data_IF_724975060258
#
_entry.id   IF_724975060258
#
_cell.length_a   1.000
_cell.length_b   1.000
_cell.length_c   1.000
_cell.angle_alpha   90.00
_cell.angle_beta   90.00
_cell.angle_gamma   90.00
#
_symmetry.space_group_name_H-M   'P 1'
#
loop_
_entity.id
_entity.type
_entity.pdbx_description
1 polymer ?
#
# COMPACT_ATOMS: atom_id res chain seq x y z
N UNK A 1 51.82 -14.92 58.78
CA UNK A 1 51.23 -14.33 57.36
C UNK A 1 49.44 -15.09 56.98
N UNK A 2 48.86 -14.82 57.11
CA UNK A 2 47.51 -14.84 57.28
C UNK A 2 47.27 -14.37 55.53
N UNK A 3 46.42 -15.44 54.89
CA UNK A 3 45.72 -14.93 53.84
C UNK A 3 44.67 -15.09 53.49
N UNK A 4 43.67 -13.84 53.36
CA UNK A 4 42.20 -13.55 53.74
C UNK A 4 41.98 -13.71 52.38
N UNK A 5 41.09 -15.34 51.73
CA UNK A 5 40.49 -15.27 50.73
C UNK A 5 39.28 -14.77 50.33
N UNK A 6 39.26 -13.80 50.25
CA UNK A 6 37.96 -13.31 49.48
C UNK A 6 36.99 -13.71 48.54
N UNK A 7 35.92 -14.65 48.96
CA UNK A 7 35.01 -15.24 47.79
C UNK A 7 34.19 -14.03 47.81
N UNK A 8 34.23 -14.23 46.25
CA UNK A 8 33.44 -13.03 45.72
C UNK A 8 31.76 -14.29 45.28
N UNK A 9 30.87 -13.87 45.59
CA UNK A 9 29.60 -14.51 45.66
C UNK A 9 29.10 -14.06 44.55
N UNK A 10 29.45 -14.31 43.47
CA UNK A 10 28.57 -13.12 42.09
C UNK A 10 26.81 -14.01 42.32
N UNK A 11 26.09 -13.20 42.72
CA UNK A 11 24.41 -13.60 42.43
C UNK A 11 24.40 -12.94 41.12
N UNK A 12 24.35 -13.64 40.46
CA UNK A 12 23.42 -13.84 39.24
C UNK A 12 21.84 -13.89 39.69
N UNK A 13 21.63 -12.28 39.20
CA UNK A 13 19.89 -12.02 39.28
C UNK A 13 19.37 -12.28 37.56
N UNK A 14 19.00 -13.86 37.70
CA UNK A 14 18.32 -13.90 36.68
C UNK A 14 17.04 -13.33 36.53
N UNK A 15 17.40 -12.29 35.83
CA UNK A 15 15.84 -11.79 35.10
C UNK A 15 15.80 -12.95 33.95
N UNK A 16 14.93 -13.42 33.78
CA UNK A 16 14.12 -13.94 32.65
C UNK A 16 13.48 -13.39 31.77
N UNK A 17 14.18 -12.62 31.22
CA UNK A 17 13.94 -11.63 29.90
C UNK A 17 12.53 -12.47 29.59
N UNK A 18 11.51 -12.36 29.95
CA UNK A 18 10.30 -13.19 28.66
C UNK A 18 10.20 -12.61 27.90
N UNK A 19 10.80 -13.31 26.58
CA UNK A 19 10.76 -12.76 25.24
C UNK A 19 9.72 -12.59 24.69
N UNK A 20 9.12 -11.07 24.46
CA UNK A 20 7.84 -11.13 24.17
C UNK A 20 7.85 -11.53 22.82
N UNK A 21 6.06 -12.31 22.90
CA UNK A 21 5.98 -13.09 21.51
C UNK A 21 5.83 -12.35 20.23
N UNK A 22 6.18 -12.56 19.02
CA UNK A 22 5.66 -11.74 18.14
C UNK A 22 4.79 -12.61 16.82
N UNK A 23 3.49 -12.15 17.12
CA UNK A 23 2.83 -12.57 15.47
C UNK A 23 2.57 -11.80 14.36
N UNK A 24 2.92 -12.18 13.50
CA UNK A 24 2.84 -11.58 12.43
C UNK A 24 2.10 -11.76 11.10
N UNK A 25 1.15 -11.18 10.53
CA UNK A 25 0.04 -10.97 9.48
C UNK A 25 0.23 -10.73 8.59
N UNK A 26 -0.11 -11.04 7.01
CA UNK A 26 0.23 -10.48 6.19
C UNK A 26 -1.59 -10.55 5.12
N UNK A 27 -1.60 -9.17 4.84
CA UNK A 27 -3.14 -8.69 4.20
C UNK A 27 -2.71 -8.28 2.59
N UNK A 28 -3.22 -8.88 1.78
CA UNK A 28 -3.08 -10.22 1.90
C UNK A 28 -2.44 -11.02 2.17
N UNK A 29 -2.46 -12.05 2.43
CA UNK A 29 -1.63 -13.47 2.60
C UNK A 29 -0.37 -13.43 1.46
N UNK A 30 -0.89 -13.47 0.59
CA UNK A 30 -0.20 -13.93 -0.52
C UNK A 30 -0.03 -12.88 -1.60
N UNK A 31 1.26 -12.23 -2.23
CA UNK A 31 1.24 -11.48 -3.68
C UNK A 31 0.22 -11.83 -4.45
N UNK A 32 -0.15 -11.27 -5.08
CA UNK A 32 -0.80 -11.51 -6.56
C UNK A 32 -0.82 -10.24 -7.44
N UNK A 33 -0.56 -10.34 -8.75
CA UNK A 33 -1.42 -10.15 -9.72
C UNK A 33 -2.51 -10.08 -10.50
N UNK A 34 -3.62 -9.01 -10.94
CA UNK A 34 -4.57 -9.03 -11.80
C UNK A 34 -4.18 -8.48 -12.86
N UNK A 35 -4.20 -9.13 -13.60
CA UNK A 35 -4.46 -8.66 -15.37
C UNK A 35 -5.59 -8.67 -16.38
N UNK A 36 -5.52 -7.48 -16.73
CA UNK A 36 -6.61 -7.21 -17.62
C UNK A 36 -6.28 -6.53 -19.01
N UNK A 37 -7.16 -7.22 -19.91
CA UNK A 37 -7.07 -6.82 -21.07
C UNK A 37 -8.36 -6.37 -21.99
N UNK A 38 -7.78 -5.39 -23.03
CA UNK A 38 -8.97 -4.93 -23.77
C UNK A 38 -8.46 -4.60 -25.50
N UNK A 39 -9.47 -4.05 -25.85
CA UNK A 39 -8.79 -3.77 -27.61
C UNK A 39 -10.07 -2.27 -27.57
N UNK A 40 -9.36 -1.50 -28.28
CA UNK A 40 -10.17 -0.70 -28.52
C UNK A 40 -9.50 0.08 -29.65
N UNK A 41 -10.49 0.90 -30.62
CA UNK A 41 -10.00 0.89 -32.21
C UNK A 41 -8.64 -0.23 -32.70
N UNK A 42 -8.66 -1.27 -32.58
CA UNK A 42 -7.31 -1.64 -32.83
C UNK A 42 -6.19 -2.07 -31.83
N UNK A 43 -5.94 -1.11 -30.96
CA UNK A 43 -5.24 -0.97 -30.03
C UNK A 43 -5.10 -1.64 -29.24
N UNK A 44 -4.39 -2.53 -28.79
CA UNK A 44 -3.95 -3.93 -27.76
C UNK A 44 -3.97 -2.78 -26.39
N UNK A 45 -4.64 -2.35 -25.13
CA UNK A 45 -4.85 -2.13 -23.74
C UNK A 45 -4.59 -3.19 -22.52
N UNK A 46 -3.83 -2.91 -22.03
CA UNK A 46 -3.50 -3.75 -20.09
C UNK A 46 -3.55 -3.23 -19.40
N UNK A 47 -3.81 -3.85 -18.12
CA UNK A 47 -3.54 -2.86 -17.16
C UNK A 47 -3.27 -4.45 -16.09
N UNK A 48 -2.06 -3.97 -14.87
CA UNK A 48 -2.40 -4.66 -14.07
C UNK A 48 -2.14 -4.19 -12.66
N UNK A 49 -3.04 -5.08 -12.09
CA UNK A 49 -3.13 -4.08 -10.62
C UNK A 49 -2.31 -4.90 -9.70
N UNK A 50 -1.37 -5.38 -9.05
CA UNK A 50 -0.21 -6.04 -8.30
C UNK A 50 0.51 -5.48 -6.97
N UNK A 51 0.92 -6.35 -6.53
CA UNK A 51 1.06 -5.93 -4.93
C UNK A 51 2.72 -5.67 -5.12
N UNK A 52 3.29 -4.31 -4.60
CA UNK A 52 4.36 -4.22 -4.44
C UNK A 52 5.53 -5.06 -3.74
N UNK A 53 6.40 -5.32 -3.93
CA UNK A 53 7.60 -6.14 -3.60
C UNK A 53 8.07 -6.08 -2.39
N UNK A 54 7.94 -6.17 -1.09
CA UNK A 54 8.84 -6.42 0.24
C UNK A 54 7.84 -4.64 0.41
N UNK A 55 6.83 -4.34 0.21
CA UNK A 55 6.67 -3.04 0.45
C UNK A 55 5.13 -3.36 1.52
N UNK A 56 5.61 -2.63 2.80
CA UNK A 56 3.88 -3.05 3.69
C UNK A 56 3.84 -1.96 4.88
N UNK A 57 2.76 -1.46 4.84
CA UNK A 57 2.15 -0.57 5.87
C UNK A 57 1.79 -1.50 7.31
N UNK A 58 2.82 -0.95 8.33
CA UNK A 58 2.79 -2.31 8.95
C UNK A 58 1.79 -1.66 10.16
N UNK A 59 1.17 -2.31 10.82
CA UNK A 59 0.29 -1.81 12.22
C UNK A 59 0.80 -2.64 13.49
N UNK A 60 0.64 -2.01 14.36
CA UNK A 60 1.27 -2.79 15.81
C UNK A 60 0.75 -2.55 16.78
N UNK A 61 0.25 -3.99 17.83
CA UNK A 61 -0.72 -3.60 19.17
C UNK A 61 -0.24 -4.40 20.20
N UNK A 62 -0.33 -4.67 21.02
CA UNK A 62 0.04 -5.67 22.66
C UNK A 62 -1.22 -6.26 22.58
N UNK A 63 -1.46 -7.22 22.85
CA UNK A 63 -2.76 -7.94 23.75
C UNK A 63 -2.08 -9.35 24.37
N UNK A 64 -2.46 -9.17 25.69
CA UNK A 64 -1.76 -10.22 26.64
C UNK A 64 -0.82 -10.49 26.78
N UNK A 65 0.22 -9.10 26.31
CA UNK A 65 1.54 -9.42 26.65
C UNK A 65 2.23 -10.20 24.83
N UNK A 66 1.54 -10.47 24.03
CA UNK A 66 2.16 -10.65 22.63
C UNK A 66 1.56 -9.33 21.88
N UNK A 67 3.06 -9.09 21.60
CA UNK A 67 2.79 -7.78 20.11
C UNK A 67 2.18 -8.64 18.93
N UNK A 68 1.13 -8.07 17.83
CA UNK A 68 0.53 -8.22 16.84
C UNK A 68 1.07 -7.66 15.81
N UNK A 69 1.37 -7.77 15.17
CA UNK A 69 2.47 -7.07 13.61
C UNK A 69 1.61 -7.50 12.41
N UNK A 70 0.62 -6.46 11.70
CA UNK A 70 0.04 -6.50 10.32
C UNK A 70 0.38 -6.14 9.35
N UNK A 71 1.07 -6.57 8.71
CA UNK A 71 1.53 -6.38 7.41
C UNK A 71 0.40 -6.20 6.48
N UNK A 72 0.16 -4.88 5.87
CA UNK A 72 -0.84 -4.65 4.53
C UNK A 72 0.05 -4.33 3.21
N UNK A 73 0.16 -5.35 2.32
CA UNK A 73 0.91 -4.74 1.20
C UNK A 73 0.30 -3.80 0.30
N UNK A 74 1.13 -3.65 0.40
CA UNK A 74 0.95 -1.86 -1.08
C UNK A 74 1.00 -2.34 -2.25
N UNK A 75 0.24 -1.78 -3.07
CA UNK A 75 0.11 -1.96 -4.49
C UNK A 75 0.24 -0.77 -5.63
N UNK A 76 0.11 -1.39 -6.65
CA UNK A 76 0.95 -0.20 -7.80
C UNK A 76 -0.29 -0.66 -9.29
N UNK A 77 -0.93 0.10 -9.67
CA UNK A 77 -1.35 0.08 -10.97
C UNK A 77 -0.54 0.43 -12.35
N UNK A 78 -0.30 -0.92 -13.52
CA UNK A 78 0.38 -0.64 -14.20
C UNK A 78 -0.27 -0.90 -15.58
N UNK A 79 -0.37 0.31 -16.23
CA UNK A 79 -1.27 0.76 -17.81
C UNK A 79 -0.26 0.43 -18.80
N UNK A 80 -0.48 -0.44 -19.43
CA UNK A 80 0.25 -0.48 -20.92
C UNK A 80 -0.59 -0.20 -21.80
N UNK A 81 -0.67 0.64 -22.80
CA UNK A 81 -0.92 0.95 -23.77
C UNK A 81 -0.29 0.62 -25.10
N UNK A 82 -0.53 1.05 -26.42
CA UNK A 82 0.28 0.87 -27.72
C UNK A 82 1.85 1.91 -27.62
N UNK A 83 1.46 2.76 -26.64
CA UNK A 83 2.60 3.91 -26.95
C UNK A 83 3.64 3.69 -25.51
N UNK A 84 2.56 2.93 -24.35
CA UNK A 84 2.73 3.71 -22.99
C UNK A 84 3.45 2.89 -22.11
N UNK A 85 3.88 2.43 -20.68
CA UNK A 85 4.14 1.45 -19.88
C UNK A 85 4.21 2.33 -18.38
N UNK A 86 3.19 3.05 -17.97
CA UNK A 86 2.88 3.75 -17.06
C UNK A 86 2.81 2.63 -15.82
N UNK A 87 3.11 2.90 -14.38
CA UNK A 87 2.96 2.25 -13.46
C UNK A 87 3.04 3.77 -12.63
N UNK A 88 1.68 3.90 -11.15
CA UNK A 88 0.68 4.52 -10.60
C UNK A 88 1.03 3.78 -9.26
N UNK A 89 1.55 4.38 -8.22
CA UNK A 89 1.14 4.11 -6.67
C UNK A 89 0.67 5.01 -6.09
N UNK A 90 0.32 4.95 -4.95
CA UNK A 90 0.08 6.31 -4.11
C UNK A 90 0.78 7.27 -3.45
N UNK A 91 2.04 6.95 -4.01
CA UNK A 91 2.91 8.05 -4.11
C UNK A 91 2.50 9.11 -5.32
N UNK A 92 2.24 8.65 -6.43
CA UNK A 92 1.80 9.22 -7.40
C UNK A 92 0.92 11.20 -6.99
N UNK A 93 0.26 10.27 -6.05
CA UNK A 93 -0.73 11.74 -5.72
C UNK A 93 -0.32 12.31 -4.22
N UNK A 94 0.84 12.32 -3.70
CA UNK A 94 0.92 12.58 -2.38
C UNK A 94 1.37 14.12 -2.35
N UNK A 95 1.01 14.55 -3.50
CA UNK A 95 1.14 16.34 -3.12
C UNK A 95 -0.15 16.77 -3.47
N UNK A 96 -1.21 15.86 -3.55
CA UNK A 96 -2.32 16.55 -3.61
C UNK A 96 -3.37 15.95 -2.49
N UNK A 97 -3.13 14.98 -1.95
CA UNK A 97 -3.85 14.01 -0.68
C UNK A 97 -4.36 14.66 0.45
N UNK A 98 -2.76 15.83 0.30
CA UNK A 98 -2.80 16.31 1.96
C UNK A 98 -2.59 15.61 3.16
N UNK A 99 -2.27 14.34 3.21
CA UNK A 99 -1.84 13.55 4.31
C UNK A 99 -0.44 12.17 3.50
N UNK A 100 -0.05 11.99 4.63
CA UNK A 100 1.14 11.03 4.32
C UNK A 100 0.72 9.55 3.53
N UNK A 101 0.82 9.21 2.91
CA UNK A 101 0.91 7.97 1.70
C UNK A 101 1.21 7.18 2.54
N UNK A 102 2.51 6.97 2.92
CA UNK A 102 2.94 5.93 2.99
C UNK A 102 2.24 5.24 4.84
N UNK A 103 1.10 5.82 4.87
CA UNK A 103 0.21 5.20 6.10
C UNK A 103 -0.90 4.18 5.42
N UNK A 104 -1.17 4.73 3.99
CA UNK A 104 -2.11 4.17 3.39
C UNK A 104 -1.82 3.08 2.12
N UNK A 105 -2.85 2.44 2.06
CA UNK A 105 -2.69 1.25 0.79
C UNK A 105 -3.38 1.68 -0.20
N UNK A 106 -2.93 1.38 -1.24
CA UNK A 106 -4.04 2.05 -2.85
C UNK A 106 -4.58 0.52 -2.60
N UNK A 107 -6.28 0.87 -3.67
CA UNK A 107 -6.85 -0.08 -4.13
C UNK A 107 -7.64 0.17 -5.45
N UNK A 108 -7.61 -0.70 -6.77
CA UNK A 108 -8.09 -0.35 -7.59
C UNK A 108 -9.59 -0.84 -7.63
N UNK A 109 -10.73 -0.06 -7.92
CA UNK A 109 -12.22 -0.61 -7.67
C UNK A 109 -12.30 -0.79 -9.47
N UNK A 110 -11.92 -0.31 -10.50
CA UNK A 110 -11.91 -0.72 -11.72
C UNK A 110 -11.63 0.24 -12.74
N UNK A 111 -12.06 -0.32 -14.45
CA UNK A 111 -11.61 0.94 -15.22
C UNK A 111 -13.34 1.53 -15.48
N UNK A 112 -13.57 2.90 -15.31
CA UNK A 112 -15.16 2.86 -15.44
C UNK A 112 -15.18 3.05 -16.59
N UNK A 113 -14.64 3.72 -17.84
CA UNK A 113 -14.35 3.88 -19.10
C UNK A 113 -13.16 4.03 -19.81
N UNK A 114 -13.32 4.16 -21.27
CA UNK A 114 -12.81 4.86 -22.47
C UNK A 114 -13.58 6.45 -22.88
N UNK A 115 -12.98 7.16 -23.04
CA UNK A 115 -13.52 8.30 -23.94
C UNK A 115 -12.87 8.87 -24.75
N UNK A 116 -13.28 8.57 -26.24
CA UNK A 116 -13.25 8.53 -27.29
C UNK A 116 -12.42 9.83 -28.44
N UNK A 117 -12.65 11.27 -27.67
CA UNK A 117 -12.92 12.56 -28.07
C UNK A 117 -11.27 12.66 -27.38
N UNK A 118 -11.02 12.82 -25.80
CA UNK A 118 -9.64 12.62 -25.35
C UNK A 118 -8.57 11.51 -25.47
N UNK A 119 -9.11 10.47 -25.55
CA UNK A 119 -8.35 9.14 -26.05
C UNK A 119 -7.59 8.70 -24.97
N UNK A 120 -8.57 8.98 -23.57
CA UNK A 120 -8.47 8.66 -21.94
C UNK A 120 -8.98 7.49 -21.55
N UNK A 121 -8.19 6.36 -20.98
CA UNK A 121 -8.93 5.55 -19.91
C UNK A 121 -9.13 6.32 -18.33
N UNK A 122 -10.00 5.60 -18.15
CA UNK A 122 -10.68 6.49 -16.68
C UNK A 122 -10.56 5.09 -15.68
N UNK A 123 -9.87 5.44 -14.82
CA UNK A 123 -9.47 4.31 -13.67
C UNK A 123 -10.20 4.95 -11.97
N UNK A 124 -10.83 3.97 -11.80
CA UNK A 124 -11.38 4.63 -10.30
C UNK A 124 -10.24 3.69 -9.05
N UNK A 125 -9.63 4.71 -8.55
CA UNK A 125 -8.46 4.59 -7.23
C UNK A 125 -9.27 4.56 -5.99
N UNK A 126 -8.87 3.76 -5.27
CA UNK A 126 -8.37 4.40 -3.63
C UNK A 126 -7.23 4.43 -3.17
N UNK A 127 -6.82 5.42 -2.10
CA UNK A 127 -5.99 5.06 -0.81
C UNK A 127 -7.06 5.28 0.56
N UNK A 128 -6.53 4.30 0.99
CA UNK A 128 -7.18 3.41 2.11
C UNK A 128 -6.21 3.18 3.49
N UNK A 129 -6.43 3.82 4.38
CA UNK A 129 -5.57 3.65 5.67
C UNK A 129 -6.39 2.16 6.22
N UNK A 130 -5.38 1.21 6.56
CA UNK A 130 -5.98 -0.18 6.76
C UNK A 130 -6.48 -0.07 8.49
N UNK A 131 -7.73 -0.76 8.52
CA UNK A 131 -8.15 -0.90 9.49
C UNK A 131 -9.05 0.16 10.26
N UNK A 132 -9.07 1.45 8.85
CA UNK A 132 -10.15 2.57 9.35
C UNK A 132 -11.01 3.11 8.48
N UNK A 133 -12.01 3.41 8.24
CA UNK A 133 -13.28 3.82 7.18
C UNK A 133 -12.32 5.02 6.58
N UNK A 134 -11.17 5.53 6.57
CA UNK A 134 -10.26 6.76 5.62
C UNK A 134 -9.97 5.90 4.39
N UNK A 135 -11.02 6.67 3.36
CA UNK A 135 -10.37 6.15 1.79
C UNK A 135 -10.66 7.48 1.51
N UNK A 136 -9.75 8.05 0.35
CA UNK A 136 -9.65 8.88 -0.32
C UNK A 136 -9.56 8.42 -2.21
N UNK A 137 -10.85 8.91 -2.79
CA UNK A 137 -10.84 8.36 -4.12
C UNK A 137 -10.49 8.84 -4.75
N UNK A 138 -9.93 8.98 -5.99
CA UNK A 138 -9.06 9.46 -7.19
C UNK A 138 -9.28 8.72 -8.57
N UNK A 139 -9.76 9.94 -9.16
CA UNK A 139 -9.96 9.88 -10.90
C UNK A 139 -8.57 9.38 -11.52
N UNK A 140 -8.07 8.72 -12.02
CA UNK A 140 -7.06 8.10 -12.44
C UNK A 140 -7.42 8.38 -14.38
N UNK A 141 -7.12 9.22 -14.94
CA UNK A 141 -6.89 9.49 -16.46
C UNK A 141 -6.04 9.42 -17.15
N UNK A 142 -5.55 7.72 -18.42
CA UNK A 142 -4.41 7.62 -18.94
C UNK A 142 -4.50 7.82 -20.54
N UNK A 143 -4.00 8.68 -20.68
CA UNK A 143 -4.18 8.83 -22.64
C UNK A 143 -3.40 7.77 -23.60
N UNK A 144 -4.13 6.69 -24.35
CA UNK A 144 -3.10 6.19 -25.29
C UNK A 144 -2.04 6.47 -25.46
N UNK A 145 -1.77 7.80 -25.74
CA UNK A 145 -0.35 8.68 -26.14
C UNK A 145 0.82 8.21 -25.14
N UNK A 146 0.71 8.04 -23.73
CA UNK A 146 1.09 7.90 -22.46
C UNK A 146 1.22 9.62 -21.50
N UNK A 147 0.15 10.48 -22.32
CA UNK A 147 -0.37 11.47 -21.12
C UNK A 147 -1.16 10.87 -19.91
N UNK A 148 -0.78 11.45 -18.94
CA UNK A 148 -1.94 11.25 -17.62
C UNK A 148 -2.30 12.54 -16.80
N UNK A 149 -3.31 12.40 -16.26
CA UNK A 149 -3.86 13.13 -15.07
C UNK A 149 -4.93 12.78 -13.98
N UNK A 150 -4.90 13.14 -13.08
CA UNK A 150 -5.68 12.57 -11.75
C UNK A 150 -6.92 13.57 -11.96
N UNK A 151 -7.93 13.14 -11.04
CA UNK A 151 -8.98 14.22 -10.33
C UNK A 151 -9.12 13.53 -8.99
N UNK A 152 -9.28 14.39 -7.88
CA UNK A 152 -9.82 14.32 -6.89
C UNK A 152 -11.28 15.26 -6.67
N UNK A 153 -12.29 13.90 -5.97
CA UNK A 153 -13.84 14.25 -6.12
C UNK A 153 -14.02 15.42 -5.48
N UNK A 154 -14.30 16.52 -6.02
CA UNK A 154 -15.05 17.71 -5.61
C UNK A 154 -16.35 17.36 -4.19
N UNK A 155 -15.69 17.66 -2.92
CA UNK A 155 -17.25 17.49 -2.20
C UNK A 155 -17.16 19.07 -2.38
N UNK A 156 -18.41 18.95 -3.30
CA UNK A 156 -19.27 20.36 -2.79
C UNK A 156 -19.51 20.45 -1.17
N UNK A 157 -18.98 21.32 -0.58
CA UNK A 157 -19.36 21.24 0.51
C UNK A 157 -21.44 22.07 0.55
N UNK A 158 -22.08 20.95 0.64
CA UNK A 158 -23.46 21.79 0.75
C UNK A 158 -23.63 22.06 2.61
N UNK A 159 -23.11 23.88 2.39
CA UNK A 159 -23.38 24.42 3.67
C UNK A 159 -24.61 25.71 3.45
#
# INVERSE_FOLDING_TARGET
MNRLLILLTLTFFGSTLKAQEIKEFFHPENPFTHLYDTTIHESKISWRFETIANKFIVQEFEEEGTIFKVKYRDFQLRVITPNSNQVFDKMHFQDSIGFDPEMFTMKLLGLEGYDELTSELQFFLTVTKPETDWTYPIYLFVNLNGSNRFELPTFEDDY
#
